data_IF_487680096010
#
_entry.id   IF_487680096010
#
_cell.length_a   1.000
_cell.length_b   1.000
_cell.length_c   1.000
_cell.angle_alpha   90.00
_cell.angle_beta   90.00
_cell.angle_gamma   90.00
#
_symmetry.space_group_name_H-M   'P 1'
#
loop_
_entity.id
_entity.type
_entity.pdbx_description
1 polymer ?
#
# COMPACT_ATOMS: atom_id res chain seq x y z
N UNK A 1 27.60 -8.43 11.95
CA UNK A 1 27.18 -8.91 13.35
C UNK A 1 25.66 -9.16 12.65
N UNK A 2 25.71 -10.54 11.48
CA UNK A 2 24.22 -10.63 10.75
C UNK A 2 23.00 -11.47 12.35
N UNK A 3 22.26 -10.86 12.70
CA UNK A 3 21.57 -11.04 13.25
C UNK A 3 20.54 -12.45 12.79
N UNK A 4 20.51 -13.26 12.88
CA UNK A 4 19.40 -14.55 12.37
C UNK A 4 18.45 -14.66 13.59
N UNK A 5 17.16 -13.85 13.27
CA UNK A 5 15.92 -13.74 13.48
C UNK A 5 15.28 -14.88 12.74
N UNK A 6 15.06 -16.15 14.08
CA UNK A 6 14.32 -17.07 13.72
C UNK A 6 12.98 -16.56 13.32
N UNK A 7 12.70 -17.29 12.13
CA UNK A 7 11.53 -16.73 11.69
C UNK A 7 10.33 -18.00 12.79
N UNK A 8 9.67 -16.76 13.21
CA UNK A 8 8.43 -17.50 14.25
C UNK A 8 7.29 -18.36 13.55
N UNK A 9 7.51 -19.59 14.18
CA UNK A 9 5.93 -20.38 13.73
C UNK A 9 4.67 -19.88 14.17
N UNK A 10 4.58 -18.79 14.53
CA UNK A 10 3.13 -18.39 14.80
C UNK A 10 2.62 -17.53 12.97
N UNK A 11 3.08 -18.26 12.15
CA UNK A 11 2.13 -17.66 10.67
C UNK A 11 1.97 -15.91 10.70
N UNK A 12 3.37 -15.42 9.84
CA UNK A 12 3.51 -14.13 9.75
C UNK A 12 2.24 -13.61 8.60
N UNK A 13 1.84 -12.80 9.03
CA UNK A 13 0.71 -11.82 8.12
C UNK A 13 1.54 -11.59 6.56
N UNK A 14 2.71 -10.51 7.05
CA UNK A 14 3.80 -10.41 5.57
C UNK A 14 5.01 -11.18 5.94
N UNK A 15 5.42 -11.67 5.34
CA UNK A 15 7.45 -12.25 5.27
C UNK A 15 7.84 -11.51 4.06
N UNK A 16 9.10 -10.49 4.80
CA UNK A 16 10.38 -10.19 3.88
C UNK A 16 11.15 -10.75 3.84
N UNK A 17 12.10 -11.47 2.88
CA UNK A 17 13.02 -12.03 2.85
C UNK A 17 14.00 -11.91 1.80
N UNK A 18 15.29 -11.68 2.20
CA UNK A 18 16.47 -11.07 2.04
C UNK A 18 16.00 -10.34 0.24
N UNK A 19 15.42 -9.09 0.90
CA UNK A 19 14.51 -8.28 -0.36
C UNK A 19 15.81 -7.39 -0.41
N UNK A 20 15.84 -7.70 -2.02
CA UNK A 20 17.23 -6.37 -2.31
C UNK A 20 16.36 -5.71 -3.87
N UNK A 21 16.26 -4.39 -3.76
CA UNK A 21 15.53 -3.51 -4.56
C UNK A 21 16.48 -2.40 -5.40
N UNK A 22 16.79 -3.11 -6.81
CA UNK A 22 17.56 -2.52 -7.17
C UNK A 22 16.63 -1.68 -8.86
N UNK A 23 16.90 -0.51 -8.79
CA UNK A 23 16.26 0.45 -10.50
C UNK A 23 17.46 1.31 -10.90
N UNK A 24 16.90 0.65 -12.43
CA UNK A 24 18.53 1.75 -13.45
C UNK A 24 17.84 3.34 -13.66
N UNK A 25 18.60 4.05 -13.69
CA UNK A 25 18.56 5.21 -13.81
C UNK A 25 19.37 5.00 -15.14
N UNK A 26 19.40 6.69 -16.00
CA UNK A 26 20.19 6.57 -16.90
C UNK A 26 21.62 6.27 -16.66
N UNK A 27 22.19 6.64 -15.60
CA UNK A 27 23.77 6.76 -15.81
C UNK A 27 24.16 5.78 -14.51
N UNK A 28 23.28 4.80 -14.03
CA UNK A 28 23.77 4.06 -12.75
C UNK A 28 22.57 3.19 -12.33
N UNK A 29 23.38 1.81 -11.98
CA UNK A 29 22.33 1.34 -11.10
C UNK A 29 22.29 1.65 -9.71
N UNK A 30 20.96 1.82 -8.82
CA UNK A 30 20.65 2.30 -7.87
C UNK A 30 20.60 1.33 -6.97
N UNK A 31 20.56 0.54 -5.84
CA UNK A 31 20.59 -0.11 -4.70
C UNK A 31 19.62 0.56 -3.71
N UNK A 32 18.47 0.27 -3.74
CA UNK A 32 17.33 1.65 -2.60
C UNK A 32 17.39 0.26 -1.60
N UNK A 33 17.48 -0.90 -1.67
CA UNK A 33 17.09 -2.08 -0.31
C UNK A 33 18.11 -2.81 -0.64
N UNK A 34 18.66 -3.41 0.42
CA UNK A 34 19.75 -4.89 0.28
C UNK A 34 19.78 -5.45 1.11
N UNK A 35 19.01 -6.67 1.13
CA UNK A 35 18.65 -7.85 1.91
C UNK A 35 18.12 -7.45 3.28
N UNK A 36 16.82 -7.06 2.73
CA UNK A 36 16.01 -6.73 4.07
C UNK A 36 15.09 -8.07 4.61
N UNK A 37 15.07 -8.01 5.37
CA UNK A 37 14.45 -9.33 6.68
C UNK A 37 13.66 -8.79 7.44
N UNK A 38 12.27 -9.29 7.41
CA UNK A 38 10.70 -8.80 8.74
C UNK A 38 9.74 -9.29 8.69
N UNK A 39 9.45 -9.92 9.63
CA UNK A 39 7.76 -10.41 9.43
C UNK A 39 6.83 -9.09 10.44
N UNK A 40 5.64 -9.32 9.63
CA UNK A 40 4.69 -8.40 10.24
C UNK A 40 3.28 -9.30 10.55
N UNK A 41 2.79 -9.71 12.14
CA UNK A 41 1.76 -10.77 12.48
C UNK A 41 0.60 -9.98 12.30
N UNK A 42 -0.81 -10.58 12.56
CA UNK A 42 -2.09 -10.10 12.63
C UNK A 42 -2.03 -9.08 13.60
N UNK A 43 -2.35 -8.10 13.38
CA UNK A 43 -2.84 -6.27 14.30
C UNK A 43 -1.54 -5.79 14.71
N UNK A 44 -0.47 -5.99 13.95
CA UNK A 44 0.48 -5.81 14.22
C UNK A 44 0.46 -4.09 13.64
N UNK A 45 1.33 -3.22 14.22
CA UNK A 45 1.66 -1.94 13.96
C UNK A 45 3.14 -1.62 13.63
N UNK A 46 3.44 -1.69 12.34
CA UNK A 46 5.05 -1.92 11.80
C UNK A 46 5.40 -0.71 11.53
N UNK A 47 6.62 0.09 11.81
CA UNK A 47 7.09 1.68 11.33
C UNK A 47 8.15 0.99 10.66
N UNK A 48 8.54 1.53 9.57
CA UNK A 48 10.07 2.04 8.69
C UNK A 48 10.40 2.71 9.10
N UNK A 49 11.68 3.29 9.90
CA UNK A 49 12.28 4.24 10.22
C UNK A 49 14.12 4.58 9.03
N UNK A 50 14.05 5.55 9.17
CA UNK A 50 15.25 5.97 8.45
C UNK A 50 14.99 7.29 7.73
N UNK A 51 16.53 7.69 6.73
CA UNK A 51 16.85 9.57 6.61
C UNK A 51 15.98 9.33 5.38
N UNK A 52 15.71 10.22 4.88
CA UNK A 52 14.75 10.73 3.19
C UNK A 52 15.97 9.68 2.40
N UNK A 53 15.54 9.35 1.63
CA UNK A 53 16.22 8.63 0.46
C UNK A 53 16.71 6.97 0.83
N UNK A 54 16.37 6.66 1.50
CA UNK A 54 16.98 5.29 2.27
C UNK A 54 16.48 3.94 2.08
N UNK A 55 15.39 4.38 1.03
CA UNK A 55 14.39 3.28 0.04
C UNK A 55 13.03 2.92 0.90
N UNK A 56 12.77 3.75 1.98
CA UNK A 56 11.85 3.42 2.80
C UNK A 56 10.36 3.16 1.75
N UNK A 57 10.00 3.82 0.55
CA UNK A 57 8.87 4.13 0.07
C UNK A 57 9.04 3.08 -0.85
N UNK A 58 10.78 2.84 -1.44
CA UNK A 58 10.15 1.78 -2.50
C UNK A 58 10.00 0.47 -2.35
N UNK A 59 10.64 0.41 -0.55
CA UNK A 59 10.21 -1.28 -0.39
C UNK A 59 8.98 -1.33 -0.07
N UNK A 60 7.88 -0.20 0.41
CA UNK A 60 6.83 0.07 0.65
C UNK A 60 5.73 -0.71 -0.80
N UNK A 61 6.06 0.38 -1.98
CA UNK A 61 5.95 -0.28 -3.15
C UNK A 61 6.06 -1.40 -3.29
N UNK A 62 7.29 -2.03 -3.31
CA UNK A 62 7.45 -3.52 -3.57
C UNK A 62 6.22 -4.62 -2.35
N UNK A 63 6.07 -3.95 -0.96
CA UNK A 63 5.45 -4.79 -0.22
C UNK A 63 3.74 -4.68 -0.84
N UNK A 64 3.62 -3.39 -1.38
CA UNK A 64 2.04 -3.11 -2.39
C UNK A 64 2.03 -4.02 -3.69
N UNK A 65 3.19 -4.77 -4.17
CA UNK A 65 2.50 -5.44 -5.50
C UNK A 65 3.01 -4.48 -6.45
N UNK A 66 3.82 -3.17 -6.55
CA UNK A 66 4.26 -2.11 -7.19
C UNK A 66 5.94 -2.59 -7.92
N UNK A 67 6.26 -2.82 -7.45
CA UNK A 67 7.81 -3.55 -7.72
C UNK A 67 8.12 -4.93 -7.48
N UNK A 68 8.88 -5.13 -8.82
CA UNK A 68 9.45 -7.01 -8.19
C UNK A 68 10.75 -6.98 -7.36
N UNK A 69 10.95 -7.42 -6.39
CA UNK A 69 12.49 -7.76 -5.66
C UNK A 69 13.49 -8.41 -6.89
N UNK A 70 14.93 -7.37 -6.89
CA UNK A 70 15.45 -8.04 -7.74
C UNK A 70 16.08 -8.97 -6.77
N UNK A 71 15.97 -9.47 -5.63
CA UNK A 71 16.71 -10.68 -4.90
C UNK A 71 15.51 -11.01 -3.73
N UNK A 72 15.55 -12.43 -3.57
CA UNK A 72 14.76 -12.38 -2.47
C UNK A 72 13.22 -12.34 -2.71
N UNK A 73 12.14 -12.37 -1.50
CA UNK A 73 10.43 -12.63 -1.55
C UNK A 73 9.91 -11.88 -0.67
N UNK A 74 8.49 -11.39 -0.98
CA UNK A 74 7.40 -10.69 -0.56
C UNK A 74 6.58 -11.98 -0.47
N UNK A 75 6.02 -12.52 0.56
CA UNK A 75 5.08 -12.81 1.03
C UNK A 75 3.73 -12.59 1.89
N UNK A 76 2.81 -12.19 1.53
CA UNK A 76 1.16 -12.18 2.13
C UNK A 76 0.26 -13.32 2.55
N UNK A 77 -0.08 -13.63 3.94
CA UNK A 77 -0.39 -15.01 4.00
C UNK A 77 0.44 -16.41 3.36
N UNK A 78 1.50 -16.03 2.96
CA UNK A 78 2.01 -17.48 2.65
C UNK A 78 1.91 -17.53 1.48
N UNK A 79 1.18 -16.29 0.69
CA UNK A 79 1.07 -16.64 -1.10
C UNK A 79 2.51 -15.19 -1.48
N UNK A 80 3.11 -15.41 -2.69
CA UNK A 80 3.69 -14.04 -3.46
C UNK A 80 3.50 -13.74 -3.57
N UNK A 81 3.70 -12.24 -3.65
CA UNK A 81 3.74 -10.78 -3.74
C UNK A 81 4.33 -10.37 -4.93
N UNK A 82 3.80 -10.75 -6.10
CA UNK A 82 3.61 -10.48 -7.15
C UNK A 82 3.23 -9.13 -8.08
N UNK A 83 2.12 -8.57 -8.01
CA UNK A 83 1.33 -7.67 -8.57
C UNK A 83 0.46 -6.99 -7.40
N UNK A 84 -0.37 -5.71 -7.44
CA UNK A 84 -1.11 -5.02 -6.44
C UNK A 84 -2.30 -5.54 -6.45
N UNK A 85 -2.96 -5.59 -5.35
CA UNK A 85 -4.46 -6.56 -5.00
C UNK A 85 -4.88 -5.62 -4.05
N UNK A 86 -6.57 -6.70 -4.14
CA UNK A 86 -7.35 -5.49 -3.04
C UNK A 86 -6.99 -6.06 -1.84
N UNK A 87 -6.18 -7.19 -1.01
CA UNK A 87 -5.67 -7.51 0.13
C UNK A 87 -4.83 -6.70 1.41
N UNK A 88 -4.19 -5.65 0.26
CA UNK A 88 -3.51 -4.94 0.68
C UNK A 88 -3.71 -3.36 -0.06
N UNK A 89 -3.50 -2.51 0.78
CA UNK A 89 -4.39 -1.19 0.42
C UNK A 89 -2.86 -0.09 0.35
N UNK A 90 -2.35 0.87 -0.09
CA UNK A 90 -1.02 1.44 -0.28
C UNK A 90 -1.48 3.08 -0.54
N UNK A 91 -1.62 3.65 0.88
CA UNK A 91 -1.67 5.45 0.87
C UNK A 91 -0.60 5.99 0.66
N UNK A 92 -0.47 6.38 -0.68
CA UNK A 92 1.11 7.21 -1.05
C UNK A 92 0.87 8.05 -0.32
N UNK A 93 2.03 9.16 -0.25
CA UNK A 93 2.52 10.30 -0.34
C UNK A 93 1.88 11.78 -0.61
N UNK A 94 1.45 11.58 -2.05
CA UNK A 94 1.12 12.25 -3.00
C UNK A 94 -0.37 12.31 -3.09
N UNK A 95 -0.89 13.75 -3.16
CA UNK A 95 -2.14 13.93 -2.76
C UNK A 95 -3.29 13.37 -4.55
N UNK A 96 -2.71 13.23 -5.45
CA UNK A 96 -3.37 12.28 -6.64
C UNK A 96 -3.38 11.57 -6.89
N UNK A 97 -4.51 10.71 -5.77
CA UNK A 97 -4.70 9.55 -5.91
C UNK A 97 -6.12 9.35 -6.16
N UNK A 98 -6.52 10.46 -6.00
CA UNK A 98 -8.30 10.28 -6.56
C UNK A 98 -8.59 10.92 -7.76
N UNK A 99 -9.52 10.11 -8.37
CA UNK A 99 -9.78 10.92 -9.80
C UNK A 99 -10.40 12.00 -10.10
N UNK A 100 -9.47 12.74 -10.39
CA UNK A 100 -9.68 14.54 -10.67
C UNK A 100 -11.15 14.77 -10.81
N UNK A 101 -11.65 13.99 -11.73
CA UNK A 101 -13.03 14.10 -12.82
C UNK A 101 -14.21 13.70 -12.05
N UNK A 102 -14.13 13.12 -10.75
CA UNK A 102 -15.29 12.40 -9.97
C UNK A 102 -15.32 13.16 -8.54
N UNK A 103 -16.36 13.42 -8.17
CA UNK A 103 -16.57 13.89 -7.02
C UNK A 103 -16.08 12.82 -5.80
N UNK A 104 -15.90 13.83 -4.50
CA UNK A 104 -15.49 12.91 -3.71
C UNK A 104 -15.92 11.62 -3.15
N UNK A 105 -17.89 11.80 -3.37
CA UNK A 105 -18.83 10.95 -3.41
C UNK A 105 -18.61 9.43 -4.24
N UNK A 106 -18.10 9.94 -5.78
CA UNK A 106 -17.97 9.22 -6.77
C UNK A 106 -16.20 8.09 -6.58
N UNK A 107 -15.77 9.34 -5.98
CA UNK A 107 -14.23 8.62 -5.84
C UNK A 107 -14.16 7.26 -4.70
N UNK A 108 -14.95 7.47 -3.62
CA UNK A 108 -15.53 6.41 -2.36
C UNK A 108 -16.52 5.31 -3.04
N UNK A 109 -17.02 5.69 -3.87
CA UNK A 109 -18.24 4.73 -4.72
C UNK A 109 -17.46 3.96 -5.92
N UNK A 110 -16.50 4.48 -6.48
CA UNK A 110 -15.38 3.43 -7.62
C UNK A 110 -14.69 2.97 -6.66
N UNK A 111 -13.83 3.01 -5.49
CA UNK A 111 -13.31 2.50 -4.99
C UNK A 111 -13.98 0.89 -4.51
N UNK A 112 -15.00 1.11 -3.74
CA UNK A 112 -16.17 0.32 -3.15
C UNK A 112 -16.10 -0.85 -4.12
N UNK A 113 -17.18 -0.64 -5.31
CA UNK A 113 -16.76 -1.07 -6.56
C UNK A 113 -16.50 -2.02 -7.67
N UNK A 114 -15.57 -1.32 -7.72
CA UNK A 114 -13.92 -1.62 -8.87
C UNK A 114 -13.11 -2.49 -7.81
N UNK A 115 -13.26 -2.32 -6.62
CA UNK A 115 -12.67 -3.34 -5.71
C UNK A 115 -13.33 -4.94 -5.50
N UNK A 116 -14.93 -4.55 -5.92
CA UNK A 116 -16.07 -6.34 -5.97
C UNK A 116 -16.37 -5.81 -4.56
N UNK A 117 -16.24 -4.90 -3.59
CA UNK A 117 -16.58 -5.42 -1.89
C UNK A 117 -17.88 -4.83 -1.95
N UNK A 118 -18.61 -4.20 -3.11
CA UNK A 118 -19.70 -3.55 -2.76
C UNK A 118 -20.48 -3.59 -4.06
N UNK A 119 -21.92 -3.69 -3.90
CA UNK A 119 -22.54 -3.44 -5.51
C UNK A 119 -22.93 -2.03 -6.08
N UNK A 120 -23.46 -1.26 -6.69
CA UNK A 120 -23.42 0.13 -6.96
C UNK A 120 -24.35 0.38 -6.23
N UNK A 121 -25.46 0.04 -5.90
CA UNK A 121 -26.49 1.13 -4.68
C UNK A 121 -26.00 0.61 -3.43
N UNK A 122 -25.80 -0.43 -3.12
CA UNK A 122 -24.99 -0.71 -1.73
C UNK A 122 -23.40 0.31 -1.56
N UNK A 123 -22.85 0.47 -2.35
CA UNK A 123 -21.78 1.16 -2.43
C UNK A 123 -21.98 2.55 -2.12
N UNK A 124 -23.24 3.26 -3.00
CA UNK A 124 -23.79 4.46 -2.95
C UNK A 124 -23.99 4.60 -1.24
N UNK A 125 -24.47 3.81 -0.52
CA UNK A 125 -25.06 4.01 1.14
C UNK A 125 -23.66 3.69 2.20
N UNK A 126 -22.95 3.04 1.66
CA UNK A 126 -21.35 2.84 2.54
C UNK A 126 -20.75 3.64 2.23
N UNK A 127 -20.48 4.61 0.92
CA UNK A 127 -19.90 5.37 0.63
C UNK A 127 -20.16 7.03 1.49
N UNK A 128 -21.48 7.35 1.36
CA UNK A 128 -22.14 7.96 2.21
C UNK A 128 -21.86 8.25 3.77
N UNK A 129 -21.99 6.97 4.80
CA UNK A 129 -21.44 6.49 6.03
C UNK A 129 -20.33 6.85 5.83
N UNK A 130 -19.29 6.38 5.37
CA UNK A 130 -17.92 6.87 5.54
C UNK A 130 -17.30 8.36 5.32
N UNK A 131 -18.02 9.06 4.30
CA UNK A 131 -17.55 10.58 4.05
C UNK A 131 -18.02 11.21 5.52
N UNK A 132 -19.36 10.70 6.23
CA UNK A 132 -19.91 11.32 7.21
C UNK A 132 -19.09 11.14 8.09
N UNK A 133 -18.16 9.83 8.50
CA UNK A 133 -17.30 9.42 9.72
C UNK A 133 -15.84 10.27 9.74
N UNK A 134 -15.51 10.80 8.51
CA UNK A 134 -14.34 11.83 8.41
C UNK A 134 -14.89 13.23 8.04
N UNK A 135 -16.49 13.78 8.42
CA UNK A 135 -16.66 14.80 8.43
C UNK A 135 -16.84 15.55 6.81
N UNK A 136 -16.89 14.91 6.11
CA UNK A 136 -16.97 15.88 4.55
C UNK A 136 -18.27 15.48 4.03
N UNK A 137 -19.89 15.41 4.88
CA UNK A 137 -20.78 15.23 4.26
C UNK A 137 -20.75 16.64 3.16
N UNK A 138 -20.52 17.57 3.53
CA UNK A 138 -20.88 19.14 2.55
C UNK A 138 -19.96 19.29 1.60
N UNK A 139 -18.99 18.24 1.14
CA UNK A 139 -17.75 18.19 0.24
C UNK A 139 -18.18 17.02 -0.74
N UNK A 140 -19.33 15.80 -0.37
CA UNK A 140 -19.65 14.72 -0.78
C UNK A 140 -19.70 15.29 -2.63
N UNK A 141 -20.53 16.26 -3.03
CA UNK A 141 -20.65 16.57 -4.35
C UNK A 141 -19.27 17.39 -5.12
N UNK A 142 -18.68 17.76 -4.21
CA UNK A 142 -17.22 18.64 -4.68
C UNK A 142 -16.37 17.95 -4.89
N UNK A 143 -15.47 18.41 -6.34
CA UNK A 143 -14.18 17.57 -6.97
C UNK A 143 -12.75 17.70 -5.76
N UNK A 144 -11.92 17.34 -6.16
CA UNK A 144 -10.80 16.81 -5.24
C UNK A 144 -9.82 18.60 -4.83
N UNK A 145 -9.87 18.16 -6.20
CA UNK A 145 -9.46 20.02 -6.47
C UNK A 145 -10.10 20.68 -5.68
N UNK A 146 -11.00 20.98 -5.12
CA UNK A 146 -11.85 21.90 -4.34
C UNK A 146 -12.03 22.06 -2.88
N UNK A 147 -10.89 20.82 -2.90
CA UNK A 147 -11.00 20.92 -1.27
C UNK A 147 -9.40 21.66 -0.89
N UNK A 148 -9.13 22.40 0.25
CA UNK A 148 -8.46 22.43 0.46
C UNK A 148 -7.24 21.68 1.92
#
# INVERSE_FOLDING_TARGET
>A
MTLHQSFDARGALLSVEGVTLQYKTEDALVTATHRVDFQVFQSDRFVLLGPSGCGKSTLLKAIGGYLTPTEGQITLKGKEVTEPGPDRMMVFQEFDQLLPWKTVGENVVFALTASGRAKPAEARERARSYIDKVGLTKFIDSYPHMLS
#
